data_IF_455376391973
#
_entry.id   IF_455376391973
#
_cell.length_a   1.000
_cell.length_b   1.000
_cell.length_c   1.000
_cell.angle_alpha   90.00
_cell.angle_beta   90.00
_cell.angle_gamma   90.00
#
_symmetry.space_group_name_H-M   'P 1'
#
loop_
_entity.id
_entity.type
_entity.pdbx_description
1 polymer ?
#
# COMPACT_ATOMS: atom_id res chain seq x y z
N UNK A 1 14.98 -3.71 -14.18
CA UNK A 1 15.08 -3.36 -13.27
C UNK A 1 13.40 -2.39 -12.79
N UNK A 2 13.45 -1.36 -12.74
CA UNK A 2 11.81 -0.62 -12.71
C UNK A 2 10.84 -0.94 -13.28
N UNK A 3 11.10 -1.18 -14.73
CA UNK A 3 10.37 -1.48 -15.58
C UNK A 3 9.37 -2.90 -15.10
N UNK A 4 10.32 -3.97 -14.26
CA UNK A 4 9.36 -5.26 -14.10
C UNK A 4 9.16 -5.26 -13.07
N UNK A 5 9.24 -4.53 -11.82
CA UNK A 5 8.79 -4.41 -10.56
C UNK A 5 7.37 -3.54 -10.78
N UNK A 6 7.30 -2.26 -11.28
CA UNK A 6 6.14 -1.72 -11.75
C UNK A 6 5.00 -2.21 -12.22
N UNK A 7 5.65 -3.12 -13.04
CA UNK A 7 4.85 -4.33 -13.35
C UNK A 7 3.70 -5.16 -13.02
N UNK A 8 4.21 -6.07 -12.68
CA UNK A 8 4.58 -7.49 -12.01
C UNK A 8 3.33 -7.49 -10.70
N UNK A 9 3.54 -5.94 -10.29
CA UNK A 9 1.92 -5.82 -9.36
C UNK A 9 0.91 -5.81 -10.15
N UNK A 10 1.15 -5.70 -10.88
CA UNK A 10 -0.35 -4.88 -11.70
C UNK A 10 -1.27 -6.45 -12.38
N UNK A 11 -0.08 -7.35 -13.07
CA UNK A 11 -0.62 -8.62 -14.09
C UNK A 11 -1.10 -9.45 -13.06
N UNK A 12 -1.99 -10.13 -13.54
CA UNK A 12 -2.37 -11.33 -13.67
C UNK A 12 -1.56 -12.67 -13.26
N UNK A 13 -1.76 -13.17 -12.52
CA UNK A 13 -1.23 -14.55 -12.13
C UNK A 13 -0.91 -15.50 -13.70
N UNK A 14 -1.65 -15.58 -14.63
CA UNK A 14 -1.73 -15.78 -16.02
C UNK A 14 -0.83 -14.92 -16.95
N UNK A 15 -0.85 -13.77 -16.83
CA UNK A 15 -0.06 -12.80 -17.47
C UNK A 15 1.48 -12.45 -17.28
N UNK A 16 1.97 -12.88 -15.78
CA UNK A 16 3.66 -12.85 -15.14
C UNK A 16 3.76 -13.72 -16.02
N UNK A 17 3.95 -15.02 -17.03
CA UNK A 17 4.55 -15.85 -17.29
C UNK A 17 4.80 -15.16 -18.79
N UNK A 18 3.67 -14.58 -19.57
CA UNK A 18 3.75 -14.17 -20.56
C UNK A 18 4.34 -12.94 -20.76
N UNK A 19 4.54 -11.71 -19.56
CA UNK A 19 5.30 -10.86 -20.01
C UNK A 19 6.61 -10.67 -19.55
N UNK A 20 7.35 -12.20 -18.73
CA UNK A 20 8.36 -12.67 -18.53
C UNK A 20 8.89 -13.15 -19.90
N UNK A 21 8.31 -13.92 -20.64
CA UNK A 21 8.40 -14.10 -21.89
C UNK A 21 9.13 -13.23 -22.82
N UNK A 22 8.17 -12.13 -22.55
CA UNK A 22 8.75 -11.34 -23.70
C UNK A 22 9.32 -10.42 -23.30
N UNK A 23 9.91 -10.30 -22.12
CA UNK A 23 11.14 -9.22 -21.45
C UNK A 23 12.53 -10.09 -21.36
N UNK A 24 12.60 -11.55 -21.65
CA UNK A 24 13.73 -12.16 -21.62
C UNK A 24 13.67 -12.42 -23.22
N UNK A 25 12.98 -12.60 -24.14
CA UNK A 25 13.20 -11.90 -26.07
C UNK A 25 13.67 -11.11 -25.52
N UNK A 26 13.16 -9.67 -25.42
CA UNK A 26 14.01 -8.21 -25.92
C UNK A 26 14.94 -7.80 -24.87
N UNK A 27 15.38 -8.40 -23.96
CA UNK A 27 16.58 -8.08 -23.15
C UNK A 27 17.49 -9.53 -23.25
N UNK A 28 17.78 -10.15 -24.03
CA UNK A 28 18.74 -11.45 -24.34
C UNK A 28 19.71 -11.31 -23.25
N UNK A 29 20.14 -12.14 -21.86
CA UNK A 29 21.05 -12.52 -21.61
C UNK A 29 21.37 -11.13 -20.08
N UNK A 30 19.85 -10.62 -20.04
CA UNK A 30 20.13 -9.59 -18.80
C UNK A 30 19.00 -9.93 -17.39
N UNK A 31 19.92 -10.78 -16.70
CA UNK A 31 19.20 -11.12 -15.28
C UNK A 31 18.98 -10.10 -14.55
N UNK A 32 17.59 -9.95 -13.74
CA UNK A 32 17.41 -9.59 -13.07
C UNK A 32 17.77 -8.90 -11.59
N UNK A 33 18.34 -8.30 -10.80
CA UNK A 33 18.71 -8.60 -9.53
C UNK A 33 17.98 -8.80 -8.73
N UNK A 34 17.47 -9.89 -7.53
CA UNK A 34 16.68 -10.02 -6.84
C UNK A 34 16.95 -9.15 -5.74
N UNK A 35 15.86 -8.09 -5.03
CA UNK A 35 16.12 -6.83 -4.22
C UNK A 35 15.81 -7.78 -2.97
N UNK A 36 16.72 -7.61 -1.95
CA UNK A 36 16.68 -8.34 -0.65
C UNK A 36 16.12 -7.63 -0.10
N UNK A 37 14.89 -7.64 0.12
CA UNK A 37 13.83 -7.07 1.51
C UNK A 37 13.98 -7.69 2.91
N UNK A 38 15.45 -8.50 3.28
CA UNK A 38 15.60 -9.65 4.41
C UNK A 38 14.97 -9.05 5.61
N UNK A 39 15.41 -7.36 6.16
CA UNK A 39 15.34 -6.53 7.74
C UNK A 39 13.62 -6.41 7.61
N UNK A 40 12.76 -6.20 6.46
CA UNK A 40 11.47 -5.69 6.29
C UNK A 40 10.60 -7.16 6.22
N UNK A 41 11.35 -8.11 5.82
CA UNK A 41 10.75 -9.32 5.73
C UNK A 41 10.34 -10.07 7.04
N UNK A 42 11.70 -10.28 7.85
CA UNK A 42 11.87 -10.36 9.43
C UNK A 42 11.20 -9.76 9.90
N UNK A 43 10.35 -8.41 9.96
CA UNK A 43 9.82 -7.85 10.89
C UNK A 43 8.57 -8.25 10.63
N UNK A 44 8.14 -8.40 9.29
CA UNK A 44 7.12 -8.44 8.78
C UNK A 44 6.38 -10.06 9.09
N UNK A 45 7.36 -10.88 9.37
CA UNK A 45 6.83 -12.15 9.55
C UNK A 45 6.54 -12.24 11.53
N UNK A 46 7.29 -11.29 11.83
CA UNK A 46 7.03 -11.18 13.54
C UNK A 46 5.46 -10.60 13.69
N UNK A 47 5.13 -9.27 12.80
CA UNK A 47 4.42 -8.78 12.52
C UNK A 47 3.11 -9.62 12.57
N UNK A 48 2.87 -9.92 11.55
CA UNK A 48 2.15 -11.27 10.89
C UNK A 48 1.69 -12.82 12.18
N UNK A 49 2.55 -13.16 13.04
CA UNK A 49 2.17 -13.77 14.25
C UNK A 49 1.51 -13.23 15.58
N UNK A 50 2.20 -11.84 15.54
CA UNK A 50 1.51 -10.99 16.61
C UNK A 50 -0.07 -10.75 16.11
N UNK A 51 -0.42 -10.59 14.74
CA UNK A 51 -1.57 -10.25 14.56
C UNK A 51 -2.47 -11.86 14.68
N UNK A 52 -1.96 -12.67 15.00
CA UNK A 52 -2.42 -14.13 14.90
C UNK A 52 -2.37 -15.13 13.65
N UNK A 53 -1.74 -14.58 12.72
CA UNK A 53 -2.06 -14.97 11.06
C UNK A 53 -1.03 -15.92 10.57
N UNK A 54 -1.41 -16.80 10.08
CA UNK A 54 -0.67 -17.77 9.47
C UNK A 54 0.33 -16.63 8.33
N UNK A 55 1.86 -17.25 8.63
CA UNK A 55 2.77 -16.34 7.85
C UNK A 55 2.48 -17.41 6.32
N UNK A 56 2.25 -16.89 5.68
CA UNK A 56 2.27 -17.22 4.00
C UNK A 56 2.86 -16.94 3.22
N UNK A 57 3.90 -17.30 2.26
CA UNK A 57 4.58 -16.43 1.47
C UNK A 57 3.81 -15.75 0.30
N UNK A 58 2.52 -16.10 -0.11
CA UNK A 58 1.71 -15.38 -0.46
C UNK A 58 1.33 -13.85 -0.18
N UNK A 59 1.20 -13.73 1.04
CA UNK A 59 0.79 -12.71 2.06
C UNK A 59 2.21 -11.79 1.67
N UNK A 60 3.32 -12.27 2.02
CA UNK A 60 4.65 -11.93 2.50
C UNK A 60 5.04 -10.93 0.63
N UNK A 61 4.94 -11.55 0.41
CA UNK A 61 5.20 -11.75 -1.66
C UNK A 61 3.71 -10.03 -1.70
N UNK A 62 2.78 -9.98 -1.26
CA UNK A 62 2.01 -8.94 -1.83
C UNK A 62 1.73 -7.70 -0.73
N UNK A 63 2.69 -7.85 0.49
CA UNK A 63 2.98 -6.57 1.29
C UNK A 63 3.98 -5.78 0.66
N UNK A 64 5.10 -6.75 -0.17
CA UNK A 64 5.79 -5.93 -0.26
C UNK A 64 5.84 -5.76 -1.49
N UNK A 65 4.81 -6.03 -2.83
CA UNK A 65 4.62 -5.33 -3.66
C UNK A 65 3.66 -3.80 -3.48
N UNK A 66 3.41 -3.93 -2.46
CA UNK A 66 2.58 -2.81 -1.55
C UNK A 66 3.60 -1.71 -1.37
N UNK A 67 4.52 -2.14 -0.18
CA UNK A 67 5.37 -1.06 -0.55
C UNK A 67 6.21 -0.45 -1.08
N UNK A 68 6.70 -1.52 -2.50
CA UNK A 68 7.28 -0.44 -3.98
C UNK A 68 6.69 0.07 -4.34
N UNK A 69 5.14 -0.43 -4.37
CA UNK A 69 4.38 0.38 -5.32
C UNK A 69 4.03 1.72 -4.73
N UNK A 70 3.69 1.79 -3.04
CA UNK A 70 3.88 3.00 -2.25
C UNK A 70 4.94 3.89 -2.44
N UNK A 71 6.28 3.46 -2.26
CA UNK A 71 7.26 3.87 -2.27
C UNK A 71 7.17 4.83 -3.69
N UNK A 72 6.69 4.50 -4.98
CA UNK A 72 6.88 4.95 -6.54
C UNK A 72 5.71 6.04 -6.59
N UNK A 73 4.35 5.62 -5.90
CA UNK A 73 2.87 6.45 -6.44
C UNK A 73 2.52 6.35 -4.81
N UNK A 74 2.01 7.78 -4.79
CA UNK A 74 1.17 8.74 -3.65
C UNK A 74 -0.20 7.78 -3.37
N UNK A 75 -0.42 7.39 -4.39
CA UNK A 75 -2.04 6.61 -4.13
C UNK A 75 -1.97 5.29 -5.16
N UNK A 76 -2.21 4.21 -4.70
CA UNK A 76 -2.14 2.84 -4.78
C UNK A 76 -3.81 2.40 -4.55
N UNK A 77 -4.40 1.19 -5.33
CA UNK A 77 -5.51 1.24 -5.29
C UNK A 77 -4.75 -0.50 -5.19
N UNK A 78 -5.53 -1.52 -4.29
CA UNK A 78 -5.55 -3.07 -3.73
C UNK A 78 -7.35 -3.36 -4.18
N UNK A 79 -6.93 -4.45 -5.20
CA UNK A 79 -7.70 -5.18 -5.87
C UNK A 79 -7.65 -6.58 -5.98
N UNK A 80 -8.67 -7.11 -5.56
CA UNK A 80 -9.32 -8.40 -5.42
C UNK A 80 -10.51 -8.77 -4.56
N UNK A 81 -10.57 -10.21 -4.63
CA UNK A 81 -12.09 -10.23 -4.25
C UNK A 81 -12.53 -10.33 -2.83
N UNK A 82 -13.52 -10.31 -2.47
CA UNK A 82 -13.71 -9.94 -1.35
C UNK A 82 -13.10 -11.24 -0.14
N UNK A 83 -12.55 -11.18 1.11
CA UNK A 83 -11.93 -11.79 1.97
C UNK A 83 -10.51 -12.46 1.29
N UNK A 84 -10.22 -11.63 0.27
CA UNK A 84 -8.87 -11.86 -0.23
C UNK A 84 -7.54 -11.29 0.68
N UNK A 85 -7.71 -10.66 1.55
CA UNK A 85 -6.72 -10.37 2.75
C UNK A 85 -6.20 -9.07 1.98
N UNK A 86 -7.01 -8.10 1.41
CA UNK A 86 -6.87 -6.56 1.03
C UNK A 86 -6.45 -5.96 2.58
N UNK A 87 -7.34 -5.92 3.05
CA UNK A 87 -7.07 -4.93 5.04
C UNK A 87 -5.75 -5.68 5.10
N UNK A 88 -5.18 -6.97 5.35
CA UNK A 88 -4.23 -7.37 5.94
C UNK A 88 -3.68 -7.13 5.74
N UNK A 89 -3.32 -7.08 3.95
CA UNK A 89 -2.00 -6.49 3.47
C UNK A 89 -1.43 -5.31 3.62
N UNK A 90 -2.42 -4.32 3.61
CA UNK A 90 -2.21 -2.79 4.60
C UNK A 90 -2.15 -2.44 5.50
N UNK A 91 -2.67 -3.34 6.73
CA UNK A 91 -2.48 -3.52 8.17
C UNK A 91 -1.06 -4.38 8.47
N UNK A 92 -0.76 -4.59 7.48
CA UNK A 92 0.32 -5.98 7.96
C UNK A 92 1.45 -4.87 7.71
N UNK A 93 1.15 -3.58 6.76
CA UNK A 93 2.48 -3.37 6.27
C UNK A 93 2.79 -1.82 6.94
N UNK A 94 1.51 -1.38 7.43
CA UNK A 94 1.58 0.22 8.23
C UNK A 94 2.19 -0.67 9.43
N UNK A 95 1.77 -2.05 10.20
CA UNK A 95 2.44 -2.40 11.63
C UNK A 95 4.08 -2.66 11.48
N UNK A 96 4.39 -2.92 10.30
CA UNK A 96 5.90 -3.23 10.09
C UNK A 96 6.53 -1.93 10.05
N UNK A 97 5.85 -0.79 8.92
CA UNK A 97 6.79 0.09 8.80
C UNK A 97 6.72 1.11 10.19
N UNK A 98 5.55 1.09 11.13
CA UNK A 98 5.49 1.46 12.55
C UNK A 98 6.91 0.95 13.59
N UNK A 99 7.02 -0.48 13.47
CA UNK A 99 7.51 -1.61 14.05
C UNK A 99 9.19 -1.21 13.86
N UNK A 100 9.55 -1.00 12.53
CA UNK A 100 10.92 -0.64 11.96
C UNK A 100 11.13 0.74 12.20
N UNK A 101 10.32 1.90 12.33
CA UNK A 101 10.71 2.90 12.84
C UNK A 101 10.91 2.90 14.84
N UNK A 102 10.26 2.41 15.01
CA UNK A 102 10.45 2.53 16.94
C UNK A 102 11.61 1.67 17.08
N UNK A 103 12.20 0.87 16.04
CA UNK A 103 13.37 -0.10 16.41
C UNK A 103 14.48 0.93 15.98
N UNK A 104 14.42 2.24 15.55
CA UNK A 104 15.21 2.91 15.55
C UNK A 104 15.95 3.17 14.01
N UNK A 105 15.26 2.87 13.08
CA UNK A 105 15.52 2.35 11.72
C UNK A 105 14.94 3.58 11.16
N UNK A 106 16.18 4.47 10.70
CA UNK A 106 15.36 5.90 10.34
C UNK A 106 15.23 5.99 8.73
N UNK A 107 15.04 4.83 7.98
CA UNK A 107 14.29 4.77 6.71
C UNK A 107 13.08 4.82 6.68
N UNK A 108 12.38 4.08 8.02
CA UNK A 108 11.04 4.04 8.11
C UNK A 108 10.10 5.16 9.15
N UNK A 109 9.02 5.34 8.63
CA UNK A 109 8.31 6.55 8.91
C UNK A 109 7.15 5.44 9.76
N UNK A 110 6.53 6.12 10.74
CA UNK A 110 5.14 6.35 11.77
C UNK A 110 4.29 6.53 10.72
N UNK A 111 3.23 5.36 10.39
CA UNK A 111 1.84 5.18 9.46
C UNK A 111 0.76 5.42 10.41
N UNK A 112 0.42 6.22 10.36
CA UNK A 112 -1.17 6.66 10.26
C UNK A 112 -1.78 6.03 9.64
N UNK A 113 -3.41 5.52 9.94
CA UNK A 113 -4.70 5.34 9.06
C UNK A 113 -5.72 6.22 9.19
N UNK A 114 -6.59 6.55 8.55
CA UNK A 114 -7.96 7.59 8.95
C UNK A 114 -9.10 6.45 8.35
N UNK A 115 -9.59 5.44 8.68
CA UNK A 115 -10.65 5.23 7.55
C UNK A 115 -12.01 5.16 7.16
N UNK A 116 -12.09 5.59 5.77
CA UNK A 116 -13.41 6.27 5.38
C UNK A 116 -14.47 5.75 4.34
N UNK A 117 -15.22 5.43 4.78
CA UNK A 117 -16.81 4.93 3.80
C UNK A 117 -16.96 6.12 2.84
N UNK A 118 -16.76 6.33 2.01
CA UNK A 118 -16.95 8.01 1.09
C UNK A 118 -18.37 7.76 0.27
N UNK A 119 -18.84 6.13 0.44
CA UNK A 119 -20.30 6.34 0.04
C UNK A 119 -21.55 5.77 0.88
N UNK A 120 -21.21 6.62 2.39
CA UNK A 120 -21.63 6.85 3.40
C UNK A 120 -22.08 7.94 4.02
N UNK A 121 -21.31 9.16 3.15
CA UNK A 121 -21.44 10.41 3.11
C UNK A 121 -21.53 11.27 2.01
N UNK A 122 -22.58 12.48 2.12
CA UNK A 122 -22.96 13.24 0.95
C UNK A 122 -21.28 13.84 0.53
N UNK A 123 -21.24 14.48 -0.66
CA UNK A 123 -20.43 14.71 -1.02
C UNK A 123 -19.63 16.38 -0.42
N UNK A 124 -21.00 16.92 -0.12
CA UNK A 124 -20.42 18.49 0.92
C UNK A 124 -19.80 17.76 1.90
N UNK A 125 -20.63 16.76 2.63
CA UNK A 125 -20.16 16.09 4.36
C UNK A 125 -18.54 16.08 3.75
N UNK A 126 -17.79 15.40 2.62
CA UNK A 126 -17.12 14.58 1.99
C UNK A 126 -16.14 15.86 1.92
N UNK A 127 -16.12 16.43 1.12
CA UNK A 127 -15.31 17.22 0.37
C UNK A 127 -15.43 18.91 1.15
N UNK A 128 -16.19 19.00 1.60
CA UNK A 128 -16.80 21.03 2.22
C UNK A 128 -17.77 20.99 1.21
N UNK A 129 -18.57 22.05 1.54
CA UNK A 129 -19.24 22.98 0.72
C UNK A 129 -19.48 24.14 1.13
N UNK A 130 -20.29 25.23 0.46
CA UNK A 130 -20.12 26.32 0.07
C UNK A 130 -21.68 26.77 0.07
N UNK A 131 -22.51 27.43 1.15
CA UNK A 131 -23.47 27.40 1.29
C UNK A 131 -24.17 28.73 1.42
N UNK A 132 -24.82 29.03 -0.49
CA UNK A 132 -25.10 30.36 -0.82
C UNK A 132 -26.31 31.09 0.02
N UNK A 133 -26.83 30.36 0.83
CA UNK A 133 -28.02 31.21 1.92
C UNK A 133 -27.03 32.00 3.09
N UNK A 134 -25.84 31.81 3.73
CA UNK A 134 -25.02 31.93 4.60
C UNK A 134 -24.18 32.65 4.28
N UNK A 135 -23.50 32.24 2.52
CA UNK A 135 -22.49 32.79 2.27
C UNK A 135 -21.07 32.21 2.99
N UNK A 136 -21.31 31.26 4.07
CA UNK A 136 -20.01 30.41 4.75
C UNK A 136 -19.51 28.91 4.00
N UNK A 137 -18.83 28.93 4.08
CA UNK A 137 -17.38 27.49 4.14
C UNK A 137 -18.07 26.37 5.22
N UNK A 138 -18.22 25.29 4.54
CA UNK A 138 -18.74 24.32 6.13
C UNK A 138 -17.06 23.36 5.21
N UNK A 139 -16.23 22.86 6.44
CA UNK A 139 -15.60 21.99 5.52
C UNK A 139 -15.50 20.76 5.61
N UNK A 140 -15.24 19.96 4.47
CA UNK A 140 -15.44 18.54 4.72
C UNK A 140 -14.22 17.64 5.78
N UNK A 141 -14.55 16.24 5.55
CA UNK A 141 -13.86 15.64 6.29
C UNK A 141 -13.10 15.17 5.88
N UNK A 142 -12.38 15.17 4.85
CA UNK A 142 -11.21 14.63 4.15
C UNK A 142 -10.19 16.35 4.15
N UNK A 143 -10.48 17.30 4.43
CA UNK A 143 -10.40 18.68 5.04
C UNK A 143 -9.84 18.77 6.14
N UNK A 144 -10.91 17.92 7.11
CA UNK A 144 -10.42 17.82 8.24
C UNK A 144 -9.40 16.86 8.78
N UNK A 145 -9.41 15.77 8.58
CA UNK A 145 -8.25 14.82 8.29
C UNK A 145 -6.70 15.28 7.84
N UNK A 146 -6.47 16.25 6.89
CA UNK A 146 -5.32 16.25 6.06
C UNK A 146 -5.47 17.49 6.89
N UNK A 147 -5.72 18.60 7.77
CA UNK A 147 -5.14 19.20 8.83
C UNK A 147 -4.36 18.47 10.06
N UNK A 148 -5.00 17.77 10.69
CA UNK A 148 -4.91 16.80 11.58
C UNK A 148 -3.76 15.79 11.57
N UNK A 149 -3.68 15.09 10.16
CA UNK A 149 -2.38 14.91 9.71
C UNK A 149 -0.77 15.61 9.00
N UNK A 150 -1.10 16.56 8.95
CA UNK A 150 0.03 17.77 8.65
C UNK A 150 -0.01 18.67 10.06
N UNK A 151 -0.92 18.87 11.10
CA UNK A 151 -0.32 19.62 12.52
C UNK A 151 1.11 18.58 13.04
#
# INVERSE_FOLDING_TARGET
>A
MAMKDMNIAKLTSGDVPLFNAITQDLFPGIECPVIDYGKLKEVLEGELRELGLQVIPFTIMKVIQLFETKNSRHSSMIVGNTGSGKTITWKALQATLCSLHRSGDAGFNLVRDYPLNPKAVSLGELYGEYNLSTNEWTDGILSSVMRTACA
#
